data_IF_931869840119
#
_entry.id   IF_931869840119
#
_cell.length_a   1.000
_cell.length_b   1.000
_cell.length_c   1.000
_cell.angle_alpha   90.00
_cell.angle_beta   90.00
_cell.angle_gamma   90.00
#
_symmetry.space_group_name_H-M   'P 1'
#
loop_
_entity.id
_entity.type
_entity.pdbx_description
1 polymer ?
#
# COMPACT_ATOMS: atom_id res chain seq x y z
N UNK A 1 13.40 5.46 17.37
CA UNK A 1 13.63 4.04 16.08
C UNK A 1 12.10 3.97 16.82
N UNK A 2 11.63 4.35 15.59
CA UNK A 2 9.89 3.38 15.46
C UNK A 2 10.05 1.96 15.22
N UNK A 3 9.00 1.56 15.63
CA UNK A 3 8.88 -0.06 14.78
C UNK A 3 8.64 0.00 14.10
N UNK A 4 8.87 -1.26 13.00
CA UNK A 4 8.11 -1.56 11.93
C UNK A 4 6.98 -1.29 11.55
N UNK A 5 5.93 -1.37 12.55
CA UNK A 5 4.17 -1.37 12.38
C UNK A 5 3.85 0.28 12.35
N UNK A 6 4.56 0.53 13.77
CA UNK A 6 4.22 2.38 13.24
C UNK A 6 5.09 2.97 12.49
N UNK A 7 6.27 2.63 11.40
CA UNK A 7 6.78 2.97 10.05
C UNK A 7 5.51 2.94 9.43
N UNK A 8 4.93 1.84 9.30
CA UNK A 8 3.70 1.53 7.93
C UNK A 8 2.81 2.35 8.22
N UNK A 9 2.23 2.46 9.61
CA UNK A 9 1.19 3.31 9.92
C UNK A 9 1.21 4.76 9.44
N UNK A 10 2.58 5.12 9.73
CA UNK A 10 2.87 6.36 9.26
C UNK A 10 2.91 6.79 7.63
N UNK A 11 3.30 5.90 6.86
CA UNK A 11 3.36 6.02 5.70
C UNK A 11 1.54 5.67 5.06
N UNK A 12 0.99 4.63 5.68
CA UNK A 12 -0.70 5.08 5.87
C UNK A 12 -1.11 6.59 5.82
N UNK A 13 -1.25 6.79 6.75
CA UNK A 13 -1.47 8.48 7.04
C UNK A 13 -1.17 9.44 6.22
N UNK A 14 0.73 9.13 5.17
CA UNK A 14 0.98 10.12 4.75
C UNK A 14 0.26 9.73 3.04
N UNK A 15 -0.06 8.77 3.26
CA UNK A 15 -0.47 7.80 1.69
C UNK A 15 -2.12 8.11 1.42
N UNK A 16 -2.77 8.45 2.65
CA UNK A 16 -4.11 9.10 2.78
C UNK A 16 -4.78 10.34 2.50
N UNK A 17 -3.24 11.45 3.11
CA UNK A 17 -3.27 12.66 2.90
C UNK A 17 -2.95 13.23 1.59
N UNK A 18 -2.35 12.48 1.13
CA UNK A 18 -1.66 12.61 -0.55
C UNK A 18 -2.77 12.34 -1.46
N UNK A 19 -3.96 11.19 -1.21
CA UNK A 19 -5.19 10.73 -1.71
C UNK A 19 -6.44 12.02 -1.55
N UNK A 20 -6.13 13.04 -0.18
CA UNK A 20 -7.18 13.98 -0.43
C UNK A 20 -6.51 15.10 -1.26
N UNK A 21 -5.34 15.61 -1.16
CA UNK A 21 -5.15 15.99 -2.01
C UNK A 21 -5.91 16.15 -3.52
N UNK A 22 -5.02 15.04 -4.06
CA UNK A 22 -5.30 14.63 -5.14
C UNK A 22 -7.41 14.76 -5.18
N UNK A 23 -8.18 14.33 -4.63
CA UNK A 23 -9.41 14.26 -4.58
C UNK A 23 -9.90 16.03 -4.99
N UNK A 24 -9.28 16.61 -3.51
CA UNK A 24 -9.48 18.14 -4.07
C UNK A 24 -8.98 18.93 -5.27
N UNK A 25 -8.07 18.55 -5.55
CA UNK A 25 -7.31 19.00 -7.36
C UNK A 25 -8.51 18.29 -7.97
N UNK A 26 -8.60 17.73 -8.03
CA UNK A 26 -9.34 16.74 -9.23
C UNK A 26 -10.99 17.42 -9.08
N UNK A 27 -11.21 18.15 -7.96
CA UNK A 27 -12.26 18.72 -7.55
C UNK A 27 -12.45 20.01 -8.24
N UNK A 28 -11.21 20.59 -7.89
CA UNK A 28 -11.39 21.90 -8.94
C UNK A 28 -11.09 21.42 -10.06
N UNK A 29 -10.38 20.49 -10.67
CA UNK A 29 -10.37 20.55 -11.89
C UNK A 29 -8.99 21.21 -12.34
N UNK A 30 -8.26 21.15 -11.24
CA UNK A 30 -6.57 21.56 -11.61
C UNK A 30 -5.66 20.32 -11.69
N UNK A 31 -5.75 20.20 -13.23
CA UNK A 31 -4.73 19.61 -13.50
C UNK A 31 -3.04 19.44 -13.16
N UNK A 32 -3.05 20.72 -13.00
CA UNK A 32 -1.16 20.55 -12.96
C UNK A 32 -1.02 20.01 -11.53
N UNK A 33 -2.17 20.40 -10.49
CA UNK A 33 -1.94 19.96 -8.74
C UNK A 33 -2.23 18.12 -8.82
N UNK A 34 -3.58 18.15 -9.54
CA UNK A 34 -3.38 16.45 -9.67
C UNK A 34 -2.16 15.65 -10.20
N UNK A 35 -1.60 16.19 -11.64
CA UNK A 35 -0.04 15.84 -11.33
C UNK A 35 0.71 15.50 -10.64
N UNK A 36 1.12 16.45 -10.11
CA UNK A 36 1.66 17.09 -9.02
C UNK A 36 1.67 15.94 -7.96
N UNK A 37 0.30 15.74 -7.46
CA UNK A 37 0.07 15.13 -6.60
C UNK A 37 -0.06 13.64 -6.22
N UNK A 38 0.25 13.11 -7.75
CA UNK A 38 0.10 11.78 -8.25
C UNK A 38 1.45 11.35 -8.20
N UNK A 39 2.55 12.13 -8.55
CA UNK A 39 3.65 12.04 -8.22
C UNK A 39 4.52 11.95 -7.28
N UNK A 40 3.64 12.55 -6.36
CA UNK A 40 3.69 12.27 -4.34
C UNK A 40 3.28 11.00 -4.16
N UNK A 41 1.88 10.81 -5.10
CA UNK A 41 1.85 9.64 -4.34
C UNK A 41 2.33 8.62 -4.96
N UNK A 42 2.48 8.32 -5.91
CA UNK A 42 3.44 7.44 -6.48
C UNK A 42 5.06 7.31 -6.05
N UNK A 43 5.64 8.21 -5.70
CA UNK A 43 6.91 8.07 -4.43
C UNK A 43 6.48 7.89 -3.01
N UNK A 44 5.25 8.09 -2.20
CA UNK A 44 4.93 7.51 -1.03
C UNK A 44 4.43 6.24 -1.00
N UNK A 45 3.78 5.46 -2.02
CA UNK A 45 3.36 4.37 -2.02
C UNK A 45 4.68 3.37 -2.65
N UNK A 46 5.07 3.63 -3.42
CA UNK A 46 6.68 2.66 -3.93
C UNK A 46 7.37 2.59 -2.74
N UNK A 47 7.98 4.11 -1.48
CA UNK A 47 8.70 3.85 0.05
C UNK A 47 7.85 2.99 0.57
N UNK A 48 6.27 3.03 0.64
CA UNK A 48 5.87 2.12 1.42
C UNK A 48 6.07 0.61 1.23
N UNK A 49 5.93 0.11 -0.09
CA UNK A 49 6.26 -1.10 -1.07
C UNK A 49 7.02 -1.95 -0.55
N UNK A 50 8.64 -0.37 -0.46
CA UNK A 50 10.36 -1.33 -0.77
C UNK A 50 10.12 -1.24 1.04
N UNK A 51 9.65 -0.91 1.79
CA UNK A 51 9.57 -1.45 3.17
C UNK A 51 8.97 -2.68 3.38
N UNK A 52 8.01 -2.91 2.83
CA UNK A 52 7.12 -4.42 3.10
C UNK A 52 7.70 -5.29 2.23
N UNK A 53 8.40 -4.95 1.44
CA UNK A 53 9.02 -6.63 0.72
C UNK A 53 10.34 -6.64 0.85
N UNK A 54 11.09 -5.59 1.60
CA UNK A 54 12.51 -5.97 1.86
C UNK A 54 12.52 -6.40 3.83
N UNK A 55 11.42 -6.29 4.36
CA UNK A 55 11.26 -6.22 5.33
C UNK A 55 10.21 -7.25 6.15
N UNK A 56 8.66 -6.74 5.90
CA UNK A 56 7.46 -7.20 6.59
C UNK A 56 7.19 -8.36 5.85
N UNK A 57 7.46 -8.99 4.56
CA UNK A 57 7.03 -10.23 4.20
C UNK A 57 8.05 -11.26 4.16
N UNK A 58 9.18 -10.64 4.33
CA UNK A 58 10.19 -11.94 5.01
C UNK A 58 10.31 -12.09 5.87
N UNK A 59 10.20 -11.06 7.13
CA UNK A 59 9.53 -11.68 8.19
C UNK A 59 8.65 -12.45 8.86
N UNK A 60 7.41 -12.25 7.76
CA UNK A 60 6.30 -13.00 8.31
C UNK A 60 6.71 -14.60 7.76
N UNK A 61 7.28 -14.67 6.55
CA UNK A 61 7.82 -15.96 5.54
C UNK A 61 8.82 -16.85 6.75
N UNK A 62 9.75 -15.94 7.37
CA UNK A 62 10.45 -16.73 8.55
C UNK A 62 9.36 -17.38 9.70
N UNK A 63 9.19 -16.38 10.33
CA UNK A 63 8.11 -16.86 11.47
C UNK A 63 7.30 -17.75 10.75
N UNK A 64 6.16 -17.63 9.81
CA UNK A 64 5.66 -19.10 9.28
C UNK A 64 6.71 -20.81 9.08
N UNK A 65 7.29 -20.46 8.95
CA UNK A 65 8.58 -21.21 8.34
C UNK A 65 9.15 -22.13 9.92
N UNK A 66 9.11 -21.51 10.91
CA UNK A 66 9.59 -21.63 12.56
C UNK A 66 8.34 -22.70 12.99
N UNK A 67 6.91 -21.68 13.11
CA UNK A 67 6.26 -22.54 13.94
C UNK A 67 5.43 -23.65 13.31
N UNK A 68 6.12 -24.33 12.08
CA UNK A 68 5.75 -25.84 11.60
C UNK A 68 4.40 -26.51 11.07
N UNK A 69 3.82 -24.74 11.48
CA UNK A 69 2.23 -24.92 11.23
C UNK A 69 1.94 -24.50 9.77
N UNK A 70 0.93 -25.33 8.98
CA UNK A 70 1.10 -25.50 7.89
C UNK A 70 -0.39 -24.03 7.48
N UNK A 71 -1.25 -23.68 8.51
CA UNK A 71 -2.01 -22.43 8.38
C UNK A 71 -1.39 -21.44 8.31
N UNK A 72 -0.18 -20.73 9.39
CA UNK A 72 0.39 -19.59 9.05
C UNK A 72 0.89 -19.30 8.29
N UNK A 73 1.38 -20.42 7.11
CA UNK A 73 2.38 -20.78 6.31
C UNK A 73 1.56 -20.10 4.93
N UNK A 74 0.49 -21.17 5.17
CA UNK A 74 -0.59 -20.58 4.14
C UNK A 74 -0.99 -19.23 3.62
N UNK A 75 -1.58 -18.79 4.79
CA UNK A 75 -1.84 -17.53 5.17
C UNK A 75 -1.04 -16.13 4.94
N UNK A 76 0.40 -16.22 5.17
CA UNK A 76 0.91 -15.53 4.81
C UNK A 76 1.54 -15.40 3.24
N UNK A 77 1.40 -16.71 2.70
CA UNK A 77 2.02 -16.14 1.22
C UNK A 77 0.67 -16.16 0.18
N UNK A 78 -0.70 -16.42 0.72
CA UNK A 78 -1.75 -15.67 -0.11
C UNK A 78 -2.10 -14.39 0.51
N UNK A 79 -1.23 -14.07 1.43
CA UNK A 79 -1.27 -12.54 1.52
C UNK A 79 -0.56 -12.03 0.71
N UNK A 80 0.80 -12.58 0.35
CA UNK A 80 2.32 -11.68 -0.33
C UNK A 80 1.46 -11.48 -1.57
N UNK A 81 1.16 -12.82 -1.72
CA UNK A 81 0.72 -12.70 -3.65
C UNK A 81 -0.69 -11.92 -3.91
N UNK A 82 -1.55 -11.93 -2.95
CA UNK A 82 -2.90 -10.95 -3.19
C UNK A 82 -2.22 -9.32 -3.44
N UNK A 83 -1.20 -8.88 -2.12
CA UNK A 83 -0.87 -7.64 -2.26
C UNK A 83 0.02 -7.27 -3.35
N UNK A 84 0.78 -8.22 -3.64
CA UNK A 84 1.43 -8.07 -4.93
C UNK A 84 0.88 -7.56 -6.65
N UNK A 85 -0.43 -8.25 -6.30
CA UNK A 85 -1.22 -7.84 -7.52
C UNK A 85 -1.82 -6.49 -7.51
N UNK A 86 -2.16 -6.05 -6.36
CA UNK A 86 -2.67 -4.52 -5.74
C UNK A 86 -0.99 -3.70 -5.99
N UNK A 87 0.27 -4.13 -6.04
CA UNK A 87 0.89 -3.25 -6.06
C UNK A 87 0.96 -3.02 -7.29
N UNK A 88 0.89 -3.89 -8.12
CA UNK A 88 0.68 -4.08 -9.55
C UNK A 88 -0.23 -2.98 -10.35
N UNK A 89 -1.58 -3.09 -9.88
CA UNK A 89 -2.46 -2.28 -10.32
C UNK A 89 -2.33 -0.61 -10.22
N UNK A 90 -1.67 -0.72 -9.11
CA UNK A 90 -1.26 0.50 -8.57
C UNK A 90 -0.27 1.19 -9.20
N UNK A 91 0.93 0.44 -9.55
CA UNK A 91 2.38 0.85 -10.47
C UNK A 91 1.80 1.68 -11.90
N UNK A 92 1.11 0.27 -12.61
CA UNK A 92 -0.04 0.14 -14.41
C UNK A 92 -0.89 1.66 -13.71
N UNK A 93 -1.65 2.35 -13.10
CA UNK A 93 -2.33 3.37 -12.79
C UNK A 93 -1.40 4.47 -12.92
N UNK A 94 -0.68 4.67 -12.22
CA UNK A 94 0.62 5.91 -12.02
C UNK A 94 1.06 5.83 -12.97
N UNK A 95 1.51 4.99 -13.56
CA UNK A 95 2.49 4.94 -14.91
C UNK A 95 1.79 5.74 -15.88
N UNK A 96 0.31 5.17 -16.35
CA UNK A 96 -0.49 5.83 -17.07
C UNK A 96 -0.40 6.81 -16.83
N UNK A 97 -0.82 7.88 -15.91
CA UNK A 97 -1.06 9.31 -15.80
C UNK A 97 0.30 9.96 -15.69
N UNK A 98 1.35 9.64 -15.46
CA UNK A 98 2.99 9.68 -15.79
C UNK A 98 2.89 10.30 -17.07
N UNK A 99 2.33 9.65 -18.09
CA UNK A 99 2.73 10.07 -19.52
C UNK A 99 1.56 10.58 -20.41
N UNK A 100 0.54 10.56 -20.10
CA UNK A 100 -0.95 10.94 -20.91
C UNK A 100 -1.92 11.12 -19.73
N UNK A 101 -2.24 12.38 -19.62
CA UNK A 101 -3.01 13.00 -18.59
C UNK A 101 -4.61 13.51 -19.25
N UNK A 102 -5.42 13.11 -19.03
CA UNK A 102 -7.10 13.17 -19.41
C UNK A 102 -7.99 12.97 -18.41
N UNK A 103 -8.32 14.55 -17.52
CA UNK A 103 -8.75 14.53 -16.55
C UNK A 103 -9.97 14.17 -16.69
N UNK A 104 -11.02 14.25 -17.64
CA UNK A 104 -11.96 13.23 -17.02
C UNK A 104 -11.83 12.18 -17.31
N UNK A 105 -10.58 10.99 -18.13
CA UNK A 105 -10.55 10.10 -18.22
C UNK A 105 -10.01 9.88 -16.42
N UNK A 106 -8.87 10.13 -16.32
CA UNK A 106 -8.76 10.16 -14.72
C UNK A 106 -9.51 10.07 -13.63
N UNK A 107 -11.06 11.08 -14.12
CA UNK A 107 -12.03 11.12 -12.96
C UNK A 107 -12.70 10.01 -12.85
N UNK A 108 -13.01 9.39 -13.90
CA UNK A 108 -13.20 7.91 -14.11
C UNK A 108 -12.90 6.45 -13.54
N UNK A 109 -11.25 6.60 -13.73
CA UNK A 109 -10.30 5.21 -13.27
C UNK A 109 -10.41 6.01 -11.83
N UNK A 110 -9.85 6.72 -11.49
CA UNK A 110 -9.48 7.38 -10.07
C UNK A 110 -10.17 6.39 -8.43
N UNK A 111 -11.50 6.61 -8.51
CA UNK A 111 -12.03 5.85 -7.71
C UNK A 111 -11.86 4.18 -7.45
N UNK A 112 -11.28 3.94 -8.48
CA UNK A 112 -11.09 2.16 -8.22
C UNK A 112 -9.66 2.34 -7.77
N UNK A 113 -8.70 2.95 -7.85
CA UNK A 113 -7.49 3.21 -7.30
C UNK A 113 -7.78 3.58 -5.54
N UNK A 114 -8.62 4.77 -5.23
CA UNK A 114 -8.87 5.14 -4.17
C UNK A 114 -9.25 3.89 -3.36
N UNK A 115 -10.50 2.86 -3.89
CA UNK A 115 -10.47 1.67 -3.40
C UNK A 115 -10.03 0.70 -3.05
N UNK A 116 -8.88 0.45 -4.05
CA UNK A 116 -7.86 -0.26 -3.80
C UNK A 116 -6.78 0.00 -2.96
N UNK A 117 -6.12 1.76 -2.23
CA UNK A 117 -5.60 1.64 -1.66
C UNK A 117 -6.28 1.73 -0.64
N UNK A 118 -7.04 1.76 0.03
CA UNK A 118 -7.95 1.81 0.92
C UNK A 118 -8.26 0.14 1.32
N UNK A 119 -8.70 -0.70 0.40
CA UNK A 119 -8.78 -2.13 1.00
C UNK A 119 -7.83 -2.87 0.94
N UNK A 120 -6.47 -2.31 0.67
CA UNK A 120 -4.93 -2.81 0.91
C UNK A 120 -4.30 -2.58 2.45
N UNK A 121 -5.04 -0.77 2.50
CA UNK A 121 -4.56 -0.70 3.93
C UNK A 121 -5.50 -0.52 5.51
N UNK A 122 -6.64 -1.11 4.93
CA UNK A 122 -7.95 -2.14 5.93
C UNK A 122 -7.35 -3.60 6.34
N UNK A 123 -6.87 -3.97 5.30
CA UNK A 123 -6.19 -5.86 5.32
C UNK A 123 -5.20 -5.50 6.06
N UNK A 124 -3.87 -4.73 5.78
CA UNK A 124 -2.97 -4.90 6.17
C UNK A 124 -2.65 -4.32 8.04
N UNK A 125 -3.44 -3.20 7.80
CA UNK A 125 -3.71 -2.66 9.44
C UNK A 125 -4.45 -4.08 10.27
N UNK A 126 -5.84 -4.59 9.33
CA UNK A 126 -6.53 -4.82 10.93
C UNK A 126 -6.61 -6.53 10.59
N UNK A 127 -5.23 -7.22 9.46
CA UNK A 127 -5.12 -8.53 9.61
C UNK A 127 -3.54 -8.60 9.80
N UNK A 128 -2.95 -7.93 8.68
CA UNK A 128 -1.48 -8.72 8.36
C UNK A 128 -0.84 -7.91 9.60
N UNK A 129 -1.02 -6.58 9.80
CA UNK A 129 -0.35 -5.69 11.07
C UNK A 129 -0.23 -6.97 12.32
N UNK A 130 -1.28 -7.35 13.32
CA UNK A 130 -1.61 -7.87 13.97
C UNK A 130 -0.90 -9.72 13.93
N UNK A 131 -1.03 -10.18 12.99
CA UNK A 131 -0.54 -11.22 12.33
C UNK A 131 0.82 -11.41 12.73
N UNK A 132 1.53 -9.81 11.97
CA UNK A 132 3.39 -9.45 12.22
C UNK A 132 3.20 -9.74 13.43
N UNK A 133 2.73 -9.15 14.43
CA UNK A 133 3.24 -9.05 16.00
C UNK A 133 2.97 -10.06 16.73
N UNK A 134 2.14 -11.09 16.34
CA UNK A 134 1.83 -12.27 17.03
C UNK A 134 3.33 -13.17 16.29
N UNK A 135 3.32 -13.67 15.53
CA UNK A 135 4.45 -14.35 15.12
C UNK A 135 5.69 -14.01 15.41
N UNK A 136 6.21 -12.41 15.00
CA UNK A 136 7.49 -12.04 15.26
C UNK A 136 7.60 -11.31 16.33
N UNK A 137 6.46 -10.38 17.06
CA UNK A 137 6.54 -9.77 18.21
C UNK A 137 6.87 -10.34 19.62
N UNK A 138 6.35 -11.81 19.35
CA UNK A 138 6.42 -12.68 20.49
C UNK A 138 8.15 -13.11 21.27
N UNK A 139 8.64 -12.68 19.70
CA UNK A 139 9.89 -13.17 20.37
C UNK A 139 10.81 -12.28 21.36
N UNK A 140 10.21 -11.47 22.45
CA UNK A 140 10.70 -11.01 23.37
C UNK A 140 10.78 -11.49 24.88
#
# INVERSE_FOLDING_TARGET
MLDLIDTLHAQHDEIAQIVDRVNDATTRGDVESVAKELDALATAVLAHLEVEDSRLYPALTRAAERTQLEVPAKIARTYEHNMQTISIALKAFLEKYSHSFVLDDFKRDWPLVCQLLTDRIASEEQTLYPLYTSWVGGET
#
